data_IF_526241500587
#
_entry.id   IF_526241500587
#
_cell.length_a   1.000
_cell.length_b   1.000
_cell.length_c   1.000
_cell.angle_alpha   90.00
_cell.angle_beta   90.00
_cell.angle_gamma   90.00
#
_symmetry.space_group_name_H-M   'P 1'
#
loop_
_entity.id
_entity.type
_entity.pdbx_description
1 polymer ?
#
# COMPACT_ATOMS: atom_id res chain seq x y z
N UNK A 1 2.33 3.00 -15.88
CA UNK A 1 2.35 2.29 -14.68
C UNK A 1 1.34 2.54 -13.63
N UNK A 2 1.79 3.79 -12.75
CA UNK A 2 1.07 4.89 -11.97
C UNK A 2 -0.75 5.11 -11.77
N UNK A 3 -0.80 5.28 -13.57
CA UNK A 3 -1.86 5.57 -13.74
C UNK A 3 -3.06 4.47 -13.99
N UNK A 4 -2.45 3.36 -14.26
CA UNK A 4 -2.94 1.89 -14.18
C UNK A 4 -3.43 1.36 -12.98
N UNK A 5 -2.37 1.66 -11.80
CA UNK A 5 -2.88 1.61 -10.29
C UNK A 5 -3.69 2.72 -9.91
N UNK A 6 -4.61 3.10 -10.31
CA UNK A 6 -5.16 4.00 -9.37
C UNK A 6 -6.32 3.91 -10.23
N UNK A 7 -6.23 3.37 -11.89
CA UNK A 7 -7.68 3.06 -12.04
C UNK A 7 -8.32 2.24 -12.01
N UNK A 8 -7.58 1.18 -11.20
CA UNK A 8 -8.12 -0.12 -10.23
C UNK A 8 -8.32 -0.38 -8.99
N UNK A 9 -7.75 0.63 -8.24
CA UNK A 9 -8.31 0.98 -6.65
C UNK A 9 -9.80 0.96 -6.37
N UNK A 10 -9.83 0.21 -5.70
CA UNK A 10 -11.38 0.59 -4.57
C UNK A 10 -11.19 2.40 -4.39
N UNK A 11 -12.51 2.28 -3.54
CA UNK A 11 -13.19 3.54 -2.94
C UNK A 11 -11.89 4.07 -1.92
N UNK A 12 -12.02 3.08 -1.20
CA UNK A 12 -11.05 3.04 0.21
C UNK A 12 -9.22 3.20 -0.22
N UNK A 13 -9.17 3.22 -1.41
CA UNK A 13 -8.08 3.41 -2.15
C UNK A 13 -6.91 2.36 -1.49
N UNK A 14 -7.23 1.28 -1.07
CA UNK A 14 -6.37 -0.02 -0.89
C UNK A 14 -6.49 -1.27 -1.41
N UNK A 15 -5.51 -1.29 -2.53
CA UNK A 15 -5.66 -2.64 -3.54
C UNK A 15 -5.96 -3.75 -2.98
N UNK A 16 -6.67 -4.62 -3.82
CA UNK A 16 -6.70 -6.08 -3.55
C UNK A 16 -5.91 -6.64 -4.26
N UNK A 17 -5.18 -7.77 -3.53
CA UNK A 17 -4.18 -8.37 -3.92
C UNK A 17 -4.10 -8.67 -4.99
N UNK A 18 -5.16 -8.59 -6.47
CA UNK A 18 -4.93 -8.25 -7.94
C UNK A 18 -5.53 -7.37 -8.69
N UNK A 19 -5.39 -6.58 -9.48
CA UNK A 19 -5.40 -5.36 -9.38
C UNK A 19 -6.96 -5.52 -10.68
N UNK A 20 -7.60 -6.95 -10.71
CA UNK A 20 -8.49 -7.22 -11.52
C UNK A 20 -9.48 -7.09 -10.79
N UNK A 21 -9.59 -7.20 -9.45
CA UNK A 21 -10.90 -7.13 -8.30
C UNK A 21 -11.68 -5.61 -7.98
N UNK A 22 -12.16 -5.21 -7.50
CA UNK A 22 -13.14 -4.09 -7.44
C UNK A 22 -14.17 -4.19 -5.92
N UNK A 23 -14.51 -2.76 -6.14
CA UNK A 23 -15.50 -3.06 -4.98
C UNK A 23 -17.08 -4.01 -5.44
N UNK A 24 -17.16 -4.78 -4.36
CA UNK A 24 -18.43 -5.97 -4.56
C UNK A 24 -17.56 -6.84 -4.68
N UNK A 25 -16.38 -7.61 -5.18
CA UNK A 25 -15.87 -8.84 -4.84
C UNK A 25 -15.27 -9.01 -3.52
N UNK A 26 -15.46 -10.21 -3.10
CA UNK A 26 -15.13 -11.05 -1.30
C UNK A 26 -13.64 -11.38 -1.83
N UNK A 27 -12.64 -10.86 -2.32
CA UNK A 27 -10.88 -11.18 -2.48
C UNK A 27 -10.48 -10.24 -1.38
N UNK A 28 -9.24 -11.36 -0.30
CA UNK A 28 -8.85 -9.76 0.62
C UNK A 28 -7.67 -8.82 -0.20
N UNK A 29 -7.16 -7.86 0.53
CA UNK A 29 -6.84 -6.72 0.15
C UNK A 29 -4.94 -6.99 0.31
N UNK A 30 -4.61 -6.04 -0.41
CA UNK A 30 -3.25 -6.56 0.06
C UNK A 30 -2.55 -4.82 0.00
N UNK A 31 -2.57 -4.32 1.64
CA UNK A 31 -2.18 -3.10 1.77
C UNK A 31 -0.59 -2.81 1.87
N UNK A 32 0.38 -3.83 1.85
CA UNK A 32 1.80 -3.85 1.15
C UNK A 32 1.87 -3.10 0.41
N UNK A 33 1.10 -3.45 -0.75
CA UNK A 33 1.24 -2.86 -2.04
C UNK A 33 1.02 -1.23 -2.01
N UNK A 34 -0.15 -0.76 -1.64
CA UNK A 34 -0.67 0.42 -1.23
C UNK A 34 0.66 1.47 -0.52
N UNK A 35 1.43 0.74 -0.13
CA UNK A 35 2.55 1.29 0.98
C UNK A 35 3.87 1.32 0.42
N UNK A 36 4.00 0.40 -0.64
CA UNK A 36 5.00 0.40 -1.69
C UNK A 36 4.87 1.54 -2.76
N UNK A 37 3.33 1.95 -3.24
CA UNK A 37 3.13 2.69 -3.89
C UNK A 37 3.20 3.99 -3.41
N UNK A 38 2.73 4.28 -2.10
CA UNK A 38 2.91 5.42 -1.68
C UNK A 38 4.68 6.15 -1.67
N UNK A 39 5.54 4.76 -1.53
CA UNK A 39 6.50 5.27 -1.23
C UNK A 39 7.23 5.89 -2.90
N UNK A 40 6.89 5.11 -3.55
CA UNK A 40 7.15 5.24 -4.95
C UNK A 40 7.03 6.29 -5.51
N UNK A 41 5.27 6.78 -5.06
CA UNK A 41 5.22 8.12 -5.76
C UNK A 41 5.79 9.37 -4.98
N UNK A 42 6.37 9.00 -3.76
CA UNK A 42 6.92 10.04 -3.04
C UNK A 42 8.45 10.23 -3.21
N UNK A 43 9.28 9.19 -4.04
CA UNK A 43 9.67 9.11 -4.54
C UNK A 43 10.19 9.71 -5.75
N UNK A 44 9.64 9.47 -6.78
CA UNK A 44 9.18 10.00 -7.94
C UNK A 44 8.94 11.32 -8.46
N UNK A 45 8.22 12.18 -7.27
CA UNK A 45 7.88 13.55 -7.02
C UNK A 45 8.65 13.96 -7.16
N UNK A 46 10.65 13.51 -6.57
CA UNK A 46 11.26 14.58 -6.16
C UNK A 46 12.24 14.57 -7.65
N UNK A 47 12.42 14.25 -8.25
CA UNK A 47 12.85 14.07 -9.80
C UNK A 47 11.72 14.37 -11.00
N UNK A 48 10.85 15.09 -10.85
CA UNK A 48 9.73 15.88 -11.48
C UNK A 48 9.94 17.43 -11.74
N UNK A 49 9.55 17.84 -12.53
CA UNK A 49 9.71 19.36 -12.85
C UNK A 49 9.36 20.12 -11.98
N UNK A 50 9.51 21.50 -11.30
CA UNK A 50 9.06 22.64 -10.17
C UNK A 50 7.36 22.11 -10.23
N UNK A 51 6.77 21.56 -9.66
CA UNK A 51 4.97 21.40 -9.55
C UNK A 51 4.65 20.56 -10.02
N UNK A 52 5.08 19.61 -10.78
CA UNK A 52 4.50 18.03 -11.17
C UNK A 52 4.49 17.30 -10.54
N UNK A 53 4.94 17.34 -9.46
CA UNK A 53 5.39 16.15 -8.39
C UNK A 53 4.31 16.22 -7.20
N UNK A 54 3.42 17.56 -6.92
CA UNK A 54 2.65 17.92 -6.36
C UNK A 54 1.76 17.00 -5.98
N UNK A 55 1.47 16.78 -7.58
CA UNK A 55 -0.31 15.62 -7.42
C UNK A 55 0.56 14.52 -6.87
N UNK A 56 1.18 13.70 -7.41
CA UNK A 56 1.93 12.22 -6.69
C UNK A 56 2.35 12.68 -5.04
N UNK A 57 2.80 13.43 -4.57
CA UNK A 57 2.66 14.09 -3.62
C UNK A 57 1.47 13.46 -2.57
N UNK A 58 0.67 14.16 -3.37
CA UNK A 58 -1.20 14.35 -2.32
C UNK A 58 -1.36 13.26 -2.48
N UNK A 59 -1.21 11.96 -4.16
CA UNK A 59 -1.80 10.82 -4.09
C UNK A 59 -1.73 9.65 -2.91
N UNK A 60 0.08 10.17 -2.44
CA UNK A 60 0.85 9.43 -1.69
C UNK A 60 0.10 9.66 -0.35
N UNK A 61 -0.26 10.79 -0.09
CA UNK A 61 -0.97 11.31 1.51
C UNK A 61 -1.87 10.65 1.49
N UNK A 62 -2.81 10.31 0.75
CA UNK A 62 -4.52 9.83 0.18
C UNK A 62 -4.31 8.19 0.66
N UNK A 63 -3.51 7.55 -0.06
CA UNK A 63 -3.25 6.33 -0.06
C UNK A 63 -2.31 6.21 1.56
N UNK A 64 -1.69 6.82 2.23
CA UNK A 64 -1.31 6.77 3.75
C UNK A 64 -2.65 6.96 4.76
N UNK A 65 -3.25 8.30 4.30
CA UNK A 65 -4.53 8.44 5.13
C UNK A 65 -5.13 7.11 5.52
N UNK A 66 -5.70 6.35 4.10
CA UNK A 66 -6.53 5.15 3.99
C UNK A 66 -5.81 4.05 4.94
N UNK A 67 -4.41 3.73 4.76
CA UNK A 67 -3.80 2.85 5.27
C UNK A 67 -3.72 3.07 6.92
N UNK A 68 -3.66 4.36 7.70
CA UNK A 68 -3.50 5.02 8.57
C UNK A 68 -5.30 4.98 9.52
N UNK A 69 -5.90 5.11 8.70
CA UNK A 69 -7.31 5.18 9.34
C UNK A 69 -7.78 3.61 9.54
N UNK A 70 -7.79 2.95 8.42
CA UNK A 70 -8.93 2.07 8.33
C UNK A 70 -7.53 0.54 8.79
N UNK A 71 -6.19 0.55 7.96
CA UNK A 71 -5.72 -0.69 8.13
C UNK A 71 -4.58 -0.91 8.85
N UNK A 72 -4.30 0.17 9.80
CA UNK A 72 -3.02 0.64 10.77
C UNK A 72 -3.26 -0.66 12.02
N UNK A 73 -2.70 -1.25 12.45
CA UNK A 73 -2.78 -1.88 13.67
C UNK A 73 -3.25 -0.88 15.28
N UNK A 74 -4.40 -0.42 15.29
CA UNK A 74 -4.47 0.11 16.59
C UNK A 74 -5.00 -0.69 18.16
N UNK A 75 -4.96 -2.05 17.96
CA UNK A 75 -5.04 -2.85 19.10
C UNK A 75 -3.77 -4.37 19.01
N UNK A 76 -3.13 -3.91 19.50
CA UNK A 76 -1.98 -4.81 19.49
C UNK A 76 -1.84 -6.11 20.03
N UNK A 77 -3.18 -6.60 20.82
CA UNK A 77 -3.91 -7.66 21.02
C UNK A 77 -4.32 -8.29 19.49
N UNK A 78 -4.74 -7.85 18.92
CA UNK A 78 -4.92 -8.47 17.50
C UNK A 78 -3.96 -8.58 17.14
N UNK A 79 -3.00 -7.96 16.77
CA UNK A 79 -1.73 -8.35 15.69
C UNK A 79 -0.27 -7.33 16.18
N UNK A 80 0.79 -7.85 16.15
CA UNK A 80 1.96 -7.50 16.25
C UNK A 80 2.57 -6.72 15.12
N UNK A 81 2.26 -6.64 14.06
CA UNK A 81 2.57 -5.86 12.98
C UNK A 81 2.30 -4.71 13.27
N UNK A 82 2.04 -3.74 11.85
CA UNK A 82 1.95 -2.06 11.93
C UNK A 82 0.61 -1.72 11.18
N UNK A 83 0.71 -2.82 9.71
CA UNK A 83 -0.37 -2.33 8.91
C UNK A 83 -1.48 -3.84 8.08
N UNK A 84 -2.66 -4.20 8.70
CA UNK A 84 -3.53 -5.44 8.45
C UNK A 84 -3.80 -5.58 7.12
N UNK A 85 -4.36 -6.90 6.63
CA UNK A 85 -5.13 -7.25 5.52
C UNK A 85 -4.09 -7.11 4.30
N UNK A 86 -2.79 -7.43 4.31
CA UNK A 86 -1.86 -7.33 3.81
C UNK A 86 -1.55 -9.24 3.41
N UNK A 87 -1.38 -9.51 1.72
CA UNK A 87 -1.43 -10.38 0.62
C UNK A 87 0.22 -10.98 0.49
N UNK A 88 0.43 -11.91 1.25
CA UNK A 88 2.11 -13.01 0.57
C UNK A 88 1.85 -13.56 -0.62
N UNK A 89 1.05 -14.45 -0.33
CA UNK A 89 0.55 -15.79 -1.36
C UNK A 89 -0.81 -16.25 -1.31
N UNK A 90 -1.77 -15.38 -2.20
CA UNK A 90 -3.09 -16.45 -2.37
C UNK A 90 -2.74 -17.01 -3.84
N UNK A 91 -3.51 -18.43 -3.35
CA UNK A 91 -4.45 -19.49 -4.40
C UNK A 91 -5.19 -19.16 -5.31
N UNK A 92 -5.40 -19.16 -6.33
CA UNK A 92 -6.46 -19.31 -7.36
C UNK A 92 -6.32 -20.04 -8.48
N UNK A 93 -7.61 -20.12 -8.97
CA UNK A 93 -7.34 -20.76 -10.57
C UNK A 93 -6.26 -20.92 -11.38
N UNK A 94 -5.71 -19.14 -10.83
CA UNK A 94 -4.83 -18.81 -11.88
C UNK A 94 -3.49 -19.06 -11.73
N UNK A 95 -3.51 -18.72 -9.85
CA UNK A 95 -2.15 -18.76 -9.78
C UNK A 95 -2.19 -19.83 -8.27
N UNK A 96 -1.66 -20.47 -8.90
CA UNK A 96 -1.19 -22.10 -8.40
C UNK A 96 0.08 -21.99 -6.91
N UNK A 97 0.43 -20.66 -7.00
CA UNK A 97 1.10 -20.82 -5.72
C UNK A 97 0.08 -20.95 -4.46
N UNK A 98 1.87 -21.51 -3.47
CA UNK A 98 1.16 -22.08 -1.88
C UNK A 98 0.15 -20.97 -1.40
N UNK A 99 -1.36 -21.19 -0.71
CA UNK A 99 -1.82 -20.28 0.01
C UNK A 99 -1.28 -19.95 1.20
N UNK A 100 -0.23 -18.50 1.55
CA UNK A 100 0.31 -18.51 3.12
C UNK A 100 0.48 -16.94 2.81
N UNK A 101 -0.05 -16.68 4.02
CA UNK A 101 -0.21 -15.24 4.69
C UNK A 101 -1.21 -14.17 3.96
N UNK A 102 -2.05 -14.52 3.90
CA UNK A 102 -3.24 -13.84 3.22
C UNK A 102 -4.48 -13.31 4.45
N UNK A 103 -4.39 -12.04 4.36
CA UNK A 103 -5.23 -10.94 4.87
C UNK A 103 -4.65 -10.70 6.25
N UNK A 104 -2.88 -11.20 6.14
CA UNK A 104 -2.40 -10.43 7.36
C UNK A 104 -1.46 -9.40 7.17
N UNK A 105 -0.97 -9.55 8.46
CA UNK A 105 0.34 -8.42 8.51
C UNK A 105 1.51 -8.77 7.76
N UNK A 106 2.55 -8.43 7.20
CA UNK A 106 3.84 -8.62 6.37
C UNK A 106 4.93 -7.84 6.70
N UNK A 107 6.23 -8.24 6.77
CA UNK A 107 7.12 -7.99 7.25
C UNK A 107 7.38 -6.44 5.96
N UNK A 108 7.35 -6.45 4.73
CA UNK A 108 7.75 -5.77 3.58
C UNK A 108 6.62 -4.36 3.78
N UNK A 109 5.21 -4.86 4.10
CA UNK A 109 3.90 -4.19 4.10
C UNK A 109 4.48 -3.02 5.32
N UNK A 110 4.39 -3.17 6.71
CA UNK A 110 4.53 -2.69 7.77
C UNK A 110 6.22 -1.59 7.45
N UNK A 111 7.24 -2.19 6.66
CA UNK A 111 8.85 -1.48 6.41
C UNK A 111 8.17 -0.60 5.42
N UNK A 112 7.50 -0.74 4.29
CA UNK A 112 7.06 0.51 3.63
C UNK A 112 5.80 1.71 4.04
N UNK A 113 5.26 0.71 5.19
CA UNK A 113 4.45 1.82 5.78
C UNK A 113 4.77 2.71 6.39
N UNK A 114 5.72 2.20 7.32
CA UNK A 114 6.89 3.02 8.36
C UNK A 114 7.48 4.24 7.69
N UNK A 115 8.26 3.81 6.17
CA UNK A 115 9.10 4.62 5.31
C UNK A 115 8.24 5.49 4.87
N UNK A 116 6.87 5.13 4.16
CA UNK A 116 6.03 6.35 3.79
C UNK A 116 5.85 7.33 4.81
N UNK A 117 5.51 7.06 5.96
CA UNK A 117 5.12 7.64 6.76
C UNK A 117 6.21 8.89 7.34
N UNK A 118 7.88 8.00 7.27
CA UNK A 118 8.88 8.91 7.75
C UNK A 118 9.15 10.08 6.50
N UNK A 119 9.09 9.56 5.25
CA UNK A 119 9.21 10.51 3.99
C UNK A 119 7.60 11.79 4.28
N UNK A 120 6.95 11.71 4.43
CA UNK A 120 5.82 12.11 4.53
C UNK A 120 6.36 13.20 5.78
N UNK A 121 6.98 12.72 6.55
CA UNK A 121 6.50 13.72 8.12
C UNK A 121 8.28 14.45 8.12
N UNK A 122 9.55 14.23 7.28
CA UNK A 122 10.69 14.85 7.85
C UNK A 122 11.50 14.58 5.92
N UNK A 123 12.23 15.48 5.49
CA UNK A 123 13.15 15.14 4.75
C UNK A 123 14.20 13.92 4.89
N UNK A 124 14.19 12.94 4.16
CA UNK A 124 14.56 11.47 4.75
C UNK A 124 15.71 10.99 3.67
N UNK A 125 16.57 10.58 4.20
CA UNK A 125 17.77 9.53 3.19
C UNK A 125 17.39 8.35 3.10
N UNK A 126 16.73 7.95 1.85
CA UNK A 126 16.32 6.33 1.70
C UNK A 126 17.60 5.95 1.94
N UNK A 127 17.57 4.37 2.19
CA UNK A 127 18.77 3.31 2.12
C UNK A 127 19.13 3.11 0.61
N UNK A 128 18.28 3.26 -0.32
CA UNK A 128 18.78 3.10 -1.53
C UNK A 128 18.91 4.34 -2.50
#
# INVERSE_FOLDING_TARGET
>A
MTDYFFRRLPKDLVPFWDLEFGDGDEEPRDSSAASIAACGLLEMARYMEPGEGAGYTGMARRLMKSLAVNYAVKDYSKSNGLVLHSTYSNHSPYNTCSHYGVDECNLWGDYFYMEALTRICRDWNPYW
#
